data_IF_640010748421
#
_entry.id   IF_640010748421
#
_cell.length_a   1.000
_cell.length_b   1.000
_cell.length_c   1.000
_cell.angle_alpha   90.00
_cell.angle_beta   90.00
_cell.angle_gamma   90.00
#
_symmetry.space_group_name_H-M   'P 1'
#
loop_
_entity.id
_entity.type
_entity.pdbx_description
1 polymer ?
#
# COMPACT_ATOMS: atom_id res chain seq x y z
N UNK A 1 11.83 -3.26 -6.16
CA UNK A 1 11.21 -4.32 -5.00
C UNK A 1 10.17 -4.71 -5.30
N UNK A 2 10.00 -6.14 -5.24
CA UNK A 2 9.08 -6.84 -6.19
C UNK A 2 7.68 -7.09 -4.85
N UNK A 3 8.04 -7.26 -3.92
CA UNK A 3 6.95 -7.13 -2.75
C UNK A 3 6.02 -6.05 -2.49
N UNK A 4 6.51 -4.56 -3.13
CA UNK A 4 5.76 -3.52 -2.95
C UNK A 4 4.90 -3.38 -4.79
N UNK A 5 5.78 -3.65 -5.66
CA UNK A 5 5.09 -3.99 -6.90
C UNK A 5 4.24 -4.81 -7.35
N UNK A 6 4.57 -6.22 -6.66
CA UNK A 6 3.57 -6.80 -6.95
C UNK A 6 2.82 -7.39 -5.35
N UNK A 7 2.28 -6.50 -4.60
CA UNK A 7 1.83 -6.52 -3.84
C UNK A 7 0.05 -6.88 -3.85
N UNK A 8 0.02 -8.29 -3.06
CA UNK A 8 -1.69 -7.95 -3.59
C UNK A 8 -2.76 -7.52 -2.92
N UNK A 9 -2.67 -6.40 -1.96
CA UNK A 9 -3.60 -5.28 -2.19
C UNK A 9 -3.09 -3.97 -3.50
N UNK A 10 -2.15 -4.26 -3.64
CA UNK A 10 -2.04 -3.35 -5.23
C UNK A 10 -3.52 -4.24 -6.42
N UNK A 11 -2.53 -5.69 -6.60
CA UNK A 11 -3.32 -6.05 -7.09
C UNK A 11 -4.86 -5.90 -7.23
N UNK A 12 -5.41 -5.78 -5.92
CA UNK A 12 -6.68 -5.66 -5.44
C UNK A 12 -7.28 -3.88 -5.92
N UNK A 13 -6.12 -2.98 -6.15
CA UNK A 13 -6.30 -1.70 -6.27
C UNK A 13 -6.88 -0.86 -5.17
N UNK A 14 -6.30 -1.38 -4.05
CA UNK A 14 -6.69 -0.96 -2.50
C UNK A 14 -5.49 -0.72 -1.29
N UNK A 15 -6.03 -0.35 -0.39
CA UNK A 15 -5.12 0.32 0.43
C UNK A 15 -5.15 -0.82 1.38
N UNK A 16 -3.78 -1.28 2.51
CA UNK A 16 -3.62 -2.27 3.24
C UNK A 16 -4.82 -2.12 4.25
N UNK A 17 -4.77 -0.91 4.61
CA UNK A 17 -6.48 -0.95 5.85
C UNK A 17 -7.68 -0.66 4.97
N UNK A 18 -7.86 -1.11 4.03
CA UNK A 18 -9.10 -0.86 3.17
C UNK A 18 -9.91 -1.96 3.78
N UNK A 19 -11.66 -1.80 3.60
CA UNK A 19 -12.99 -2.75 4.44
C UNK A 19 -12.68 -3.70 3.13
N UNK A 20 -13.38 -4.49 3.78
CA UNK A 20 -13.91 -5.98 3.20
C UNK A 20 -14.88 -5.40 1.93
N UNK A 21 -15.47 -4.34 2.08
CA UNK A 21 -16.35 -3.33 0.97
C UNK A 21 -15.24 -3.31 0.02
N UNK A 22 -14.75 -2.28 0.12
CA UNK A 22 -14.19 -2.38 -0.82
C UNK A 22 -13.22 -2.76 -1.20
N UNK A 23 -12.68 -3.80 -0.79
CA UNK A 23 -12.35 -5.36 -1.58
C UNK A 23 -13.18 -5.86 -2.33
N UNK A 24 -14.26 -5.90 -2.11
CA UNK A 24 -14.99 -7.26 -3.06
C UNK A 24 -15.72 -6.19 -3.81
N UNK A 25 -15.84 -4.92 -3.59
CA UNK A 25 -15.99 -3.96 -4.87
C UNK A 25 -15.03 -3.91 -5.85
N UNK A 26 -13.89 -3.91 -5.62
CA UNK A 26 -12.37 -3.74 -6.26
C UNK A 26 -12.58 -5.71 -7.28
N UNK A 27 -12.47 -6.27 -6.54
CA UNK A 27 -12.89 -7.37 -7.00
C UNK A 27 -13.80 -8.03 -8.11
N UNK A 28 -14.87 -7.46 -7.49
CA UNK A 28 -16.01 -7.19 -8.64
C UNK A 28 -15.95 -6.42 -10.31
N UNK A 29 -15.30 -5.57 -9.56
CA UNK A 29 -15.09 -4.56 -11.02
C UNK A 29 -13.33 -5.17 -12.07
N UNK A 30 -12.73 -5.92 -11.11
CA UNK A 30 -11.30 -6.45 -11.70
C UNK A 30 -12.31 -7.67 -12.37
N UNK A 31 -13.02 -8.19 -12.37
CA UNK A 31 -13.84 -9.48 -12.84
C UNK A 31 -14.48 -9.13 -13.64
N UNK A 32 -15.33 -7.73 -14.12
CA UNK A 32 -16.22 -7.29 -14.87
C UNK A 32 -15.59 -6.58 -16.10
N UNK A 33 -14.20 -6.31 -15.78
CA UNK A 33 -13.51 -5.46 -16.84
C UNK A 33 -12.87 -6.66 -17.20
N UNK A 34 -12.61 -8.03 -16.82
CA UNK A 34 -11.78 -9.27 -17.47
C UNK A 34 -12.39 -9.44 -18.17
N UNK A 35 -14.01 -9.43 -18.07
CA UNK A 35 -15.00 -10.42 -19.09
C UNK A 35 -15.09 -9.66 -20.73
N UNK A 36 -14.55 -8.15 -20.52
CA UNK A 36 -14.53 -7.46 -21.41
C UNK A 36 -13.13 -7.55 -22.63
N UNK A 37 -12.12 -8.13 -21.62
CA UNK A 37 -10.93 -8.03 -22.37
C UNK A 37 -9.77 -7.10 -21.44
N UNK A 38 -10.49 -6.27 -20.78
CA UNK A 38 -9.90 -4.65 -20.13
C UNK A 38 -9.53 -4.99 -18.89
N UNK A 39 -8.77 -4.19 -18.77
CA UNK A 39 -7.91 -4.19 -16.98
C UNK A 39 -8.45 -2.58 -16.27
N UNK A 40 -8.99 -2.76 -14.89
CA UNK A 40 -9.40 -1.46 -14.62
C UNK A 40 -7.90 -0.82 -14.28
N UNK A 41 -7.77 0.96 -13.90
CA UNK A 41 -6.95 1.38 -13.07
C UNK A 41 -7.71 2.02 -11.99
N UNK A 42 -6.90 2.17 -10.89
CA UNK A 42 -7.18 2.52 -9.58
C UNK A 42 -6.27 3.31 -8.63
N UNK A 43 -6.93 4.63 -8.06
CA UNK A 43 -6.04 5.64 -7.44
C UNK A 43 -4.55 5.21 -6.72
N UNK A 44 -4.83 3.92 -6.15
CA UNK A 44 -3.82 3.25 -5.21
C UNK A 44 -2.63 2.17 -6.33
N UNK A 45 -2.88 2.45 -7.92
CA UNK A 45 -1.86 1.80 -8.85
C UNK A 45 -0.50 2.39 -8.93
N UNK A 46 -0.23 3.55 -8.46
CA UNK A 46 0.92 4.35 -8.37
C UNK A 46 1.82 4.48 -9.69
N UNK A 47 1.32 4.62 -10.71
CA UNK A 47 1.86 3.06 -11.73
C UNK A 47 3.06 4.68 -12.67
N UNK A 48 2.51 6.11 -11.74
CA UNK A 48 3.70 7.01 -12.63
C UNK A 48 5.22 6.59 -11.98
N UNK A 49 5.06 5.87 -10.59
CA UNK A 49 5.94 5.75 -9.96
C UNK A 49 6.85 4.11 -9.54
N UNK A 50 5.46 3.02 -9.87
CA UNK A 50 5.74 1.84 -9.85
C UNK A 50 5.91 0.85 -11.08
N UNK A 51 5.38 1.45 -12.03
CA UNK A 51 4.62 0.84 -13.29
C UNK A 51 3.35 0.37 -13.53
N UNK A 52 3.45 0.21 -14.75
CA UNK A 52 1.95 -0.61 -14.90
C UNK A 52 1.68 -1.98 -13.77
N UNK A 53 0.46 -2.30 -13.21
CA UNK A 53 0.15 -3.20 -12.96
C UNK A 53 -0.80 -4.12 -13.66
N UNK A 54 -0.38 -5.58 -13.30
CA UNK A 54 -0.49 -6.64 -14.22
C UNK A 54 -2.23 -7.13 -13.35
N UNK A 55 -3.02 -6.97 -13.93
CA UNK A 55 -4.34 -7.50 -13.21
C UNK A 55 -5.35 -9.01 -14.30
N UNK A 56 -4.69 -9.99 -14.65
CA UNK A 56 -5.23 -11.06 -15.19
C UNK A 56 -6.11 -11.75 -13.67
N UNK A 57 -7.30 -12.53 -14.31
CA UNK A 57 -7.77 -13.47 -13.46
C UNK A 57 -6.95 -14.44 -12.65
N UNK A 58 -5.45 -14.45 -13.21
CA UNK A 58 -4.61 -15.67 -12.14
C UNK A 58 -3.98 -14.87 -11.34
N UNK A 59 -4.01 -13.27 -11.64
CA UNK A 59 -3.24 -12.44 -10.42
C UNK A 59 -4.12 -11.99 -9.40
N UNK A 60 -5.10 -11.97 -9.87
CA UNK A 60 -6.77 -11.34 -9.03
C UNK A 60 -6.48 -12.76 -7.89
N UNK A 61 -7.08 -14.28 -8.40
CA UNK A 61 -7.15 -15.03 -7.68
C UNK A 61 -5.67 -15.47 -6.54
N UNK A 62 -4.24 -15.26 -7.14
CA UNK A 62 -3.42 -15.06 -6.34
C UNK A 62 -3.25 -14.26 -5.11
N UNK A 63 -3.80 -12.78 -5.91
CA UNK A 63 -4.34 -11.84 -4.72
C UNK A 63 -4.77 -12.35 -3.80
N UNK A 64 -5.83 -12.92 -3.73
CA UNK A 64 -7.15 -13.08 -2.81
C UNK A 64 -6.45 -13.84 -1.96
N UNK A 65 -6.14 -15.42 -2.55
CA UNK A 65 -5.17 -16.19 -2.08
C UNK A 65 -4.23 -15.97 -0.99
N UNK A 66 -3.19 -14.99 -1.48
CA UNK A 66 -2.62 -14.79 -0.53
C UNK A 66 -2.37 -13.36 0.87
N UNK A 67 -4.03 -13.08 0.61
CA UNK A 67 -4.99 -12.35 1.60
C UNK A 67 -6.15 -13.10 2.70
N UNK A 68 -5.93 -14.28 2.11
CA UNK A 68 -7.01 -15.39 2.89
C UNK A 68 -6.00 -15.55 4.48
N UNK A 69 -5.21 -15.32 5.09
CA UNK A 69 -4.64 -15.80 6.40
C UNK A 69 -4.46 -14.26 6.78
N UNK A 70 -4.56 -14.13 8.31
CA UNK A 70 -4.61 -12.61 8.57
C UNK A 70 -2.77 -12.58 9.29
N UNK A 71 -2.47 -13.44 9.28
CA UNK A 71 -0.84 -13.07 9.67
C UNK A 71 -0.26 -13.09 8.17
N UNK A 72 -0.59 -13.03 6.43
CA UNK A 72 -0.08 -13.00 5.53
C UNK A 72 -1.18 -11.12 4.98
N UNK A 73 -1.72 -10.77 5.13
CA UNK A 73 -2.16 -9.83 4.97
C UNK A 73 -1.50 -8.80 6.19
N UNK A 74 -1.21 -8.98 7.73
CA UNK A 74 -0.01 -7.99 8.16
C UNK A 74 1.42 -7.93 7.45
N UNK A 75 1.41 -9.39 6.97
CA UNK A 75 3.09 -9.14 6.49
C UNK A 75 2.59 -8.43 4.77
N UNK A 76 1.89 -8.37 3.97
CA UNK A 76 1.93 -8.06 2.61
C UNK A 76 1.28 -6.58 3.18
N UNK A 77 0.73 -6.04 4.08
CA UNK A 77 0.33 -4.74 4.57
C UNK A 77 1.48 -3.95 5.02
N UNK A 78 2.37 -4.77 6.15
CA UNK A 78 3.77 -3.84 6.28
C UNK A 78 4.53 -3.17 5.28
N UNK A 79 4.08 -4.05 3.67
CA UNK A 79 4.91 -3.47 2.51
C UNK A 79 3.72 -2.73 1.78
N UNK A 80 2.99 -2.08 2.19
CA UNK A 80 2.06 -1.25 0.69
C UNK A 80 1.14 -0.70 1.99
N UNK A 81 0.61 0.58 1.44
CA UNK A 81 0.22 1.94 1.57
C UNK A 81 -1.30 1.53 2.36
N UNK A 82 -1.13 2.47 3.87
CA UNK A 82 -2.61 2.88 4.34
C UNK A 82 -2.61 3.98 4.79
N UNK A 83 -3.92 4.36 4.71
CA UNK A 83 -4.76 5.67 5.04
C UNK A 83 -5.62 5.61 6.44
N UNK A 84 -4.87 5.83 7.42
CA UNK A 84 -5.07 6.13 9.02
C UNK A 84 -5.89 7.35 9.31
N UNK A 85 -4.62 8.35 8.51
CA UNK A 85 -4.86 10.01 8.79
C UNK A 85 -5.19 10.87 7.30
N UNK A 86 -5.88 12.40 8.09
CA UNK A 86 -5.60 12.69 6.80
C UNK A 86 -4.67 13.69 5.98
N UNK A 87 -3.56 13.43 6.72
CA UNK A 87 -2.28 13.43 6.53
C UNK A 87 -1.87 12.18 5.41
N UNK A 88 -2.13 11.25 5.46
CA UNK A 88 -1.84 10.02 5.00
C UNK A 88 -2.91 10.35 3.30
N UNK A 89 -3.93 10.52 3.34
CA UNK A 89 -4.76 10.52 2.48
C UNK A 89 -4.05 11.51 1.27
N UNK A 90 -3.69 12.94 2.11
CA UNK A 90 -2.66 13.66 0.78
C UNK A 90 -1.46 13.26 0.44
N UNK A 91 -0.32 12.40 1.37
CA UNK A 91 0.61 11.69 0.87
C UNK A 91 0.38 10.84 -0.35
N UNK A 92 -0.97 10.32 0.03
CA UNK A 92 -1.36 8.87 -1.33
C UNK A 92 -2.01 9.78 -2.57
N UNK A 93 -2.52 11.11 -2.74
CA UNK A 93 -2.95 11.92 -3.51
C UNK A 93 -1.99 12.55 -4.09
N UNK A 94 -1.04 12.96 -3.34
CA UNK A 94 0.31 13.47 -4.47
C UNK A 94 1.12 12.41 -4.44
N UNK A 95 1.03 11.01 -4.10
CA UNK A 95 2.25 9.71 -4.72
C UNK A 95 1.20 9.81 -5.62
N UNK A 96 -0.26 9.45 -6.04
CA UNK A 96 -0.09 9.59 -7.47
C UNK A 96 -0.57 10.47 -8.45
N UNK A 97 -0.15 11.95 -8.02
CA UNK A 97 0.04 12.91 -9.08
C UNK A 97 1.28 13.56 -8.79
N UNK A 98 2.49 13.13 -8.74
CA UNK A 98 3.42 14.16 -8.07
C UNK A 98 4.40 12.90 -8.30
N UNK A 99 5.84 13.19 -7.64
CA UNK A 99 7.12 12.05 -7.82
C UNK A 99 6.72 11.62 -6.35
N UNK A 100 7.61 10.94 -6.22
CA UNK A 100 8.52 10.16 -4.92
C UNK A 100 8.86 10.99 -3.98
N UNK A 101 9.81 11.79 -4.39
CA UNK A 101 10.92 12.58 -3.46
C UNK A 101 9.47 13.75 -2.71
N UNK A 102 8.54 14.31 -3.51
CA UNK A 102 7.71 15.03 -2.16
C UNK A 102 6.77 14.22 -1.35
N UNK A 103 6.29 13.33 -1.82
CA UNK A 103 5.67 12.43 -0.67
C UNK A 103 6.54 12.04 0.35
N UNK A 104 7.96 11.85 0.00
CA UNK A 104 9.14 11.84 1.59
C UNK A 104 8.69 12.49 2.15
N UNK A 105 9.45 14.00 1.47
CA UNK A 105 9.04 15.03 1.95
C UNK A 105 8.28 16.10 3.11
N UNK A 106 7.13 15.14 2.07
CA UNK A 106 5.37 15.44 3.01
C UNK A 106 5.99 15.30 4.59
N UNK A 107 5.74 13.52 4.53
CA UNK A 107 6.12 12.36 5.78
C UNK A 107 6.87 13.06 6.25
N UNK A 108 8.05 13.15 6.00
CA UNK A 108 9.19 13.64 6.82
C UNK A 108 8.77 15.14 7.83
N UNK A 109 7.92 15.86 7.21
CA UNK A 109 7.47 17.15 8.02
C UNK A 109 6.89 17.42 8.91
N UNK A 110 5.95 16.63 7.69
CA UNK A 110 3.98 16.50 8.86
C UNK A 110 3.62 15.22 9.72
N UNK A 111 4.09 14.09 9.15
CA UNK A 111 3.83 12.77 9.77
C UNK A 111 3.97 12.60 11.18
N UNK A 112 3.12 12.09 11.28
CA UNK A 112 3.16 11.62 13.21
C UNK A 112 3.36 10.25 13.80
N UNK A 113 3.77 10.25 14.69
CA UNK A 113 3.96 9.10 15.99
C UNK A 113 3.22 7.79 15.26
N UNK A 114 2.04 8.02 14.47
CA UNK A 114 1.01 7.15 14.04
C UNK A 114 1.69 6.14 12.99
N UNK A 115 1.39 4.58 13.62
CA UNK A 115 2.18 3.79 12.90
C UNK A 115 1.37 3.62 11.20
N UNK A 116 1.09 4.32 10.79
CA UNK A 116 0.64 4.57 9.00
C UNK A 116 1.80 5.25 8.93
N UNK A 117 2.18 6.52 9.21
CA UNK A 117 3.27 6.91 9.03
C UNK A 117 4.49 6.17 8.85
N UNK A 118 5.03 5.50 9.49
CA UNK A 118 6.07 4.70 9.76
C UNK A 118 5.74 3.59 8.81
N UNK A 119 4.62 2.79 8.07
CA UNK A 119 4.47 1.70 7.14
C UNK A 119 4.61 2.78 6.03
N UNK A 120 3.79 3.58 5.52
CA UNK A 120 3.96 4.37 4.10
C UNK A 120 5.40 5.32 4.18
N UNK A 121 6.20 5.61 4.79
CA UNK A 121 7.49 6.39 4.64
C UNK A 121 8.68 4.47 4.48
N UNK A 122 8.67 3.48 4.97
CA UNK A 122 9.14 2.82 5.13
C UNK A 122 8.85 1.57 3.11
N UNK A 123 7.32 2.21 3.14
CA UNK A 123 7.17 1.97 1.82
C UNK A 123 8.21 2.22 0.61
N UNK A 124 7.69 3.73 0.90
CA UNK A 124 8.58 4.71 0.14
C UNK A 124 9.71 5.06 -0.03
N UNK A 125 10.10 4.82 1.18
CA UNK A 125 12.33 4.55 1.07
C UNK A 125 12.42 3.07 0.22
N UNK A 126 11.79 2.23 0.67
CA UNK A 126 11.63 1.04 -0.28
C UNK A 126 11.85 1.65 -1.88
N UNK A 127 10.94 1.87 -1.76
CA UNK A 127 10.83 2.27 -3.73
C UNK A 127 12.20 3.46 -3.88
N UNK A 128 12.46 4.17 -3.10
CA UNK A 128 13.44 5.21 -3.53
C UNK A 128 15.26 4.55 -3.19
N UNK A 129 15.11 3.15 -2.81
CA UNK A 129 16.27 2.04 -2.99
C UNK A 129 16.80 2.47 -1.57
N UNK A 130 16.38 3.24 -0.24
CA UNK A 130 16.77 3.96 0.74
C UNK A 130 16.81 3.05 1.55
N UNK A 131 17.32 1.69 1.63
CA UNK A 131 17.14 0.24 2.81
C UNK A 131 17.53 0.75 4.11
N UNK A 132 18.53 1.77 4.54
CA UNK A 132 18.70 2.34 5.98
C UNK A 132 17.25 2.95 6.49
N UNK A 133 16.96 3.98 5.45
CA UNK A 133 15.69 4.52 6.33
C UNK A 133 14.58 3.92 6.05
N UNK A 134 14.10 2.42 5.38
CA UNK A 134 13.18 1.80 5.82
C UNK A 134 13.10 1.17 6.80
N UNK A 135 14.39 0.13 7.15
CA UNK A 135 14.47 -0.25 8.43
C UNK A 135 14.48 0.70 9.24
N UNK A 136 14.93 1.83 9.85
CA UNK A 136 14.91 2.75 10.32
C UNK A 136 12.96 2.78 10.85
N UNK A 137 12.49 3.19 9.90
CA UNK A 137 10.90 3.06 9.70
C UNK A 137 10.59 1.99 10.45
N UNK A 138 10.81 0.78 9.88
CA UNK A 138 10.37 -0.26 10.29
C UNK A 138 10.09 -0.40 11.99
N UNK A 139 12.02 -0.58 12.13
CA UNK A 139 12.13 -0.60 13.67
C UNK A 139 10.74 0.60 14.36
N UNK A 140 11.24 1.51 14.40
CA UNK A 140 10.29 2.89 14.70
C UNK A 140 8.65 2.41 15.04
N UNK A 141 8.15 1.59 13.86
CA UNK A 141 6.77 1.01 13.88
C UNK A 141 6.56 0.19 15.03
N UNK A 142 7.39 -0.30 15.39
CA UNK A 142 7.03 -1.46 16.89
C UNK A 142 7.94 -1.17 18.03
N UNK A 143 8.57 0.18 18.22
CA UNK A 143 8.79 0.50 19.20
C UNK A 143 7.94 1.85 19.77
N UNK A 144 7.02 1.94 18.96
CA UNK A 144 5.68 3.36 19.42
C UNK A 144 5.08 2.82 20.39
N UNK A 145 5.51 3.28 21.63
CA UNK A 145 5.21 2.86 23.19
C UNK A 145 3.39 2.56 23.01
N UNK A 146 2.80 3.23 22.30
CA UNK A 146 1.26 3.01 21.59
C UNK A 146 0.86 1.83 21.71
N UNK A 147 1.75 0.79 20.67
CA UNK A 147 1.15 -0.55 20.23
C UNK A 147 0.41 -1.21 21.33
N UNK A 148 2.21 -1.33 21.91
CA UNK A 148 2.27 -2.61 23.69
C UNK A 148 1.57 -2.21 24.50
N UNK A 149 0.92 -1.15 24.69
CA UNK A 149 -0.02 -0.60 25.69
C UNK A 149 -1.74 -0.99 25.43
N UNK A 150 -2.05 -0.98 23.81
CA UNK A 150 -3.29 -2.06 23.56
C UNK A 150 -4.00 -3.01 23.59
N UNK A 151 -2.85 -4.47 24.15
CA UNK A 151 -2.32 -5.49 24.52
C UNK A 151 -2.61 -5.66 25.87
#
# INVERSE_FOLDING_TARGET
>A
MDIIRNNPYRVLGVLANASRKDIERNKSQIKAFAKVGRTPSFPYDFENVLGKVERTVECLNDAVSKLTFDKDKVAYGLFWFCANTFLDEEMLRNLASTNLDFSISYLCTYGTQEYSTYINLGCLSLIKGSWSNAAYCFVRLFDSLEMWNKY
#
